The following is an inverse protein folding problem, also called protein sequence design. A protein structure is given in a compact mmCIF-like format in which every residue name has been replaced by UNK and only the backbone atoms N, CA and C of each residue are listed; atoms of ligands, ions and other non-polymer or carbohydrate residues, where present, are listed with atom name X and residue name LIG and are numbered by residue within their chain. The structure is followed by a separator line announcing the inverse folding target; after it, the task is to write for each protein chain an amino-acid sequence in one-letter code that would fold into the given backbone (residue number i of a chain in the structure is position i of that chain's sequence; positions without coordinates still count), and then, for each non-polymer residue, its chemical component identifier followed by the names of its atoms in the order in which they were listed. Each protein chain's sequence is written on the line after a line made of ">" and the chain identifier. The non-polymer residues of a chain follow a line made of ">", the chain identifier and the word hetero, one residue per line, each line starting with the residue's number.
data_IF_895058505045
#
_entry.id   IF_895058505045
#
_cell.length_a   1.000
_cell.length_b   1.000
_cell.length_c   1.000
_cell.angle_alpha   90.00
_cell.angle_beta   90.00
_cell.angle_gamma   90.00
#
_symmetry.space_group_name_H-M   'P 1'
#
loop_
_entity.id
_entity.type
_entity.pdbx_description
1 polymer ?
#
# COMPACT_ATOMS: atom_id res chain seq x y z
N UNK A 1 1.55 -6.36 -11.69
CA UNK A 1 1.34 -5.60 -10.10
C UNK A 1 0.97 -3.83 -10.89
N UNK A 2 1.65 -3.09 -11.55
CA UNK A 2 1.65 -1.83 -11.91
C UNK A 2 0.36 -1.34 -12.57
N UNK A 3 0.39 -1.92 -13.44
CA UNK A 3 -0.71 -1.44 -14.15
C UNK A 3 -2.29 -1.64 -13.35
N UNK A 4 -2.32 -2.98 -12.56
CA UNK A 4 -3.54 -2.94 -11.81
C UNK A 4 -3.90 -2.08 -10.50
N UNK A 5 -2.39 -1.67 -9.97
CA UNK A 5 -2.35 -0.65 -9.45
C UNK A 5 -2.74 0.82 -9.73
N UNK A 6 -2.43 0.84 -11.03
CA UNK A 6 -3.10 2.51 -11.64
C UNK A 6 -4.26 2.42 -11.97
N UNK A 7 -4.63 1.75 -12.41
CA UNK A 7 -6.07 1.38 -13.06
C UNK A 7 -6.87 1.63 -11.71
N UNK A 8 -6.80 0.43 -10.72
CA UNK A 8 -7.08 1.40 -9.06
C UNK A 8 -7.39 2.70 -8.56
N UNK A 9 -5.73 3.19 -9.00
CA UNK A 9 -6.45 4.68 -8.57
C UNK A 9 -6.81 5.72 -9.69
N UNK A 10 -6.84 5.36 -10.62
CA UNK A 10 -7.73 5.90 -11.89
C UNK A 10 -9.31 5.79 -11.34
N UNK A 11 -9.69 4.26 -10.93
CA UNK A 11 -10.88 5.04 -10.42
C UNK A 11 -11.34 5.28 -9.32
N UNK A 12 -10.29 5.63 -8.82
CA UNK A 12 -10.40 6.35 -6.88
C UNK A 12 -10.62 5.21 -6.11
N UNK A 13 -10.43 3.91 -5.87
CA UNK A 13 -10.19 2.67 -5.35
C UNK A 13 -9.10 2.81 -4.55
N UNK A 14 -7.45 3.55 -4.71
CA UNK A 14 -6.45 3.91 -4.14
C UNK A 14 -5.99 4.82 -3.92
N UNK A 15 -5.59 5.22 -3.08
CA UNK A 15 -4.91 6.76 -3.16
C UNK A 15 -3.53 6.58 -2.44
N UNK A 16 -2.60 7.30 -2.95
CA UNK A 16 -1.09 7.36 -2.79
C UNK A 16 -1.02 8.39 -1.93
N UNK A 17 0.35 8.86 -1.08
CA UNK A 17 0.58 10.27 -0.36
C UNK A 17 0.75 11.21 -1.40
N UNK A 18 0.48 12.25 -1.51
CA UNK A 18 1.03 13.26 -2.43
C UNK A 18 1.95 13.73 -1.65
N UNK A 19 3.27 13.48 -2.53
CA UNK A 19 4.44 14.62 -2.54
C UNK A 19 4.15 15.68 -3.18
N UNK A 20 5.01 16.96 -2.77
CA UNK A 20 4.49 17.84 -2.69
C UNK A 20 4.71 18.80 -3.90
N UNK A 21 4.37 17.49 -5.07
CA UNK A 21 4.81 17.81 -6.74
C UNK A 21 3.43 17.55 -7.62
N UNK A 22 2.61 16.78 -7.07
CA UNK A 22 1.63 16.28 -7.71
C UNK A 22 0.07 16.40 -7.13
N UNK A 23 -0.99 16.23 -7.71
CA UNK A 23 -2.20 16.45 -6.58
C UNK A 23 -2.71 15.13 -6.88
N UNK A 24 -2.69 13.71 -7.11
CA UNK A 24 -3.10 12.40 -7.28
C UNK A 24 -1.44 11.41 -7.25
N UNK A 25 -1.06 11.08 -6.65
CA UNK A 25 0.33 10.15 -6.58
C UNK A 25 0.14 8.97 -6.13
N UNK A 26 0.32 7.99 -6.50
CA UNK A 26 0.41 6.60 -5.93
C UNK A 26 1.74 6.33 -6.13
N UNK A 27 2.59 6.15 -5.15
CA UNK A 27 4.28 5.75 -5.65
C UNK A 27 4.39 4.47 -5.12
N UNK A 28 4.50 3.53 -6.45
CA UNK A 28 4.99 2.53 -6.66
C UNK A 28 6.42 1.98 -6.80
N UNK A 29 7.46 1.88 -6.27
CA UNK A 29 8.74 1.69 -6.19
C UNK A 29 8.73 -0.10 -6.43
N UNK A 30 9.67 -0.61 -7.87
CA UNK A 30 10.11 -1.94 -7.12
C UNK A 30 11.68 -1.50 -7.91
N UNK A 31 12.07 -2.34 -7.09
CA UNK A 31 13.41 -3.38 -7.17
C UNK A 31 13.23 -4.72 -7.59
N UNK A 32 14.49 -5.30 -8.01
CA UNK A 32 14.71 -6.06 -8.43
C UNK A 32 13.14 -7.55 -8.31
N UNK A 33 13.17 -7.78 -6.70
CA UNK A 33 12.19 -8.92 -5.85
C UNK A 33 11.56 -7.75 -5.19
N UNK A 34 11.88 -6.75 -4.83
CA UNK A 34 11.48 -5.63 -3.77
C UNK A 34 10.41 -4.93 -4.73
N UNK A 35 9.20 -4.89 -3.52
CA UNK A 35 8.22 -3.64 -3.58
C UNK A 35 7.88 -2.59 -2.67
N UNK A 36 7.49 -1.56 -3.06
CA UNK A 36 7.07 -0.73 -1.93
C UNK A 36 5.64 0.57 -2.53
N UNK A 37 4.50 0.31 -1.82
CA UNK A 37 3.64 1.19 -1.95
C UNK A 37 3.58 2.20 -1.02
N UNK A 38 3.15 3.29 -1.32
CA UNK A 38 3.05 4.48 -0.25
C UNK A 38 1.41 4.70 -0.67
N UNK A 39 0.59 4.77 0.35
CA UNK A 39 -0.96 5.02 0.74
C UNK A 39 -1.07 5.43 1.86
N UNK A 40 -2.39 6.19 1.37
CA UNK A 40 -3.13 7.29 2.56
C UNK A 40 -3.68 6.63 3.74
N UNK A 41 -3.67 7.14 4.30
CA UNK A 41 -3.70 6.61 5.87
C UNK A 41 -5.41 6.60 6.05
N UNK A 42 -6.05 5.73 5.67
CA UNK A 42 -7.25 4.73 5.70
C UNK A 42 -7.71 3.56 5.69
N UNK A 43 -8.68 3.18 6.15
CA UNK A 43 -8.78 1.35 6.30
C UNK A 43 -9.75 0.62 4.60
N UNK A 44 -10.35 1.98 4.19
CA UNK A 44 -10.34 1.70 2.67
C UNK A 44 -9.35 1.47 1.49
N UNK A 45 -8.21 2.50 2.09
CA UNK A 45 -7.06 2.38 0.77
C UNK A 45 -6.43 1.19 1.13
N UNK A 46 -6.36 0.81 2.30
CA UNK A 46 -5.05 -0.05 3.03
C UNK A 46 -5.94 -1.70 2.14
N UNK A 47 -7.37 -1.49 2.72
CA UNK A 47 -8.65 -2.38 2.13
C UNK A 47 -8.40 -2.63 1.01
N UNK A 48 -8.52 -1.85 -0.17
CA UNK A 48 -8.65 -1.66 -1.41
C UNK A 48 -6.78 -2.06 -1.93
N UNK A 49 -6.18 -1.68 -1.61
CA UNK A 49 -5.12 -2.08 -1.76
C UNK A 49 -4.64 -3.87 -1.81
N UNK A 50 -5.19 -4.37 -0.23
CA UNK A 50 -5.02 -5.52 -0.15
C UNK A 50 -5.54 -6.02 -1.40
N UNK A 51 -7.43 -5.99 -1.75
CA UNK A 51 -8.09 -6.77 -2.79
C UNK A 51 -7.13 -6.91 -4.18
N UNK A 52 -6.33 -5.60 -4.24
CA UNK A 52 -5.68 -5.35 -5.70
C UNK A 52 -4.51 -6.61 -5.55
N UNK A 53 -3.64 -6.28 -4.38
CA UNK A 53 -2.53 -7.13 -4.35
C UNK A 53 -2.93 -8.64 -4.29
N UNK A 54 -4.35 -9.52 -3.80
CA UNK A 54 -4.74 -10.51 -3.90
C UNK A 54 -5.26 -11.04 -5.49
N UNK A 55 -5.58 -10.06 -5.94
CA UNK A 55 -6.30 -10.11 -7.11
C UNK A 55 -4.96 -10.46 -7.82
N UNK A 56 -4.25 -9.46 -8.19
CA UNK A 56 -2.70 -9.48 -8.44
C UNK A 56 -1.86 -11.43 -8.70
N UNK A 57 -2.11 -11.63 -7.55
CA UNK A 57 -1.61 -12.87 -7.19
C UNK A 57 -2.21 -13.77 -7.44
N UNK A 58 -3.40 -13.81 -8.04
CA UNK A 58 -4.51 -14.88 -7.94
C UNK A 58 -4.39 -15.11 -9.63
N UNK A 59 -4.13 -13.91 -10.51
CA UNK A 59 -4.05 -13.64 -12.09
C UNK A 59 -2.32 -14.05 -12.36
N UNK A 60 -1.77 -13.58 -11.50
CA UNK A 60 -0.36 -13.81 -12.50
C UNK A 60 0.31 -15.25 -11.37
N UNK A 61 0.22 -15.77 -10.44
CA UNK A 61 0.73 -17.44 -9.81
C UNK A 61 1.53 -16.28 -8.78
N UNK A 62 1.75 -15.24 -8.74
CA UNK A 62 2.35 -14.89 -7.91
C UNK A 62 2.32 -14.80 -6.62
N UNK A 63 3.15 -14.97 -5.26
CA UNK A 63 3.04 -15.32 -3.81
C UNK A 63 3.65 -14.13 -3.27
N UNK A 64 2.96 -13.24 -2.57
CA UNK A 64 3.51 -12.23 -1.50
C UNK A 64 3.70 -13.27 -0.03
N UNK A 65 5.13 -13.04 0.52
CA UNK A 65 5.61 -13.23 1.40
C UNK A 65 4.95 -12.59 2.54
N UNK A 66 4.27 -12.44 3.08
CA UNK A 66 3.45 -11.71 3.78
C UNK A 66 4.47 -11.32 5.52
N UNK A 67 5.35 -12.51 5.74
CA UNK A 67 5.92 -12.97 7.07
C UNK A 67 7.53 -11.65 6.82
N UNK A 68 7.50 -11.56 5.09
CA UNK A 68 8.77 -10.49 5.02
C UNK A 68 8.18 -9.32 4.69
N UNK A 69 7.16 -8.81 4.38
CA UNK A 69 6.36 -7.91 4.00
C UNK A 69 6.26 -6.85 5.22
N UNK A 70 6.70 -6.00 5.36
CA UNK A 70 6.31 -4.75 6.41
C UNK A 70 5.68 -3.44 6.43
N UNK A 71 4.63 -2.92 7.09
CA UNK A 71 4.22 -1.78 6.96
C UNK A 71 4.52 -0.87 7.34
N UNK A 72 5.41 0.78 7.06
CA UNK A 72 5.86 1.55 8.05
C UNK A 72 5.04 3.03 7.91
N UNK A 73 4.45 3.60 9.24
CA UNK A 73 3.71 4.42 9.27
C UNK A 73 4.85 5.28 10.73
N UNK A 74 5.05 6.48 9.80
CA UNK A 74 5.50 8.14 10.39
C UNK A 74 3.99 9.05 10.18
N UNK A 75 3.83 9.08 11.83
CA UNK A 75 2.69 9.90 12.39
C UNK A 75 2.33 10.24 13.42
N UNK A 76 2.13 10.99 14.03
CA UNK A 76 1.70 11.56 15.45
C UNK A 76 0.36 11.07 15.80
N UNK A 77 0.40 10.39 17.09
CA UNK A 77 -0.74 9.91 17.54
C UNK A 77 -0.74 8.46 17.20
N UNK A 78 -2.15 7.76 18.27
CA UNK A 78 -2.23 6.34 18.20
C UNK A 78 -2.31 5.69 17.06
N UNK A 79 -2.03 4.06 17.18
CA UNK A 79 -2.54 3.88 16.14
C UNK A 79 -3.85 3.12 15.76
N UNK A 80 -4.35 3.46 14.88
CA UNK A 80 -5.24 3.13 13.82
C UNK A 80 -5.84 1.97 14.47
N UNK A 81 -6.60 1.35 14.69
CA UNK A 81 -7.55 -0.25 15.25
C UNK A 81 -7.66 -1.07 14.13
N UNK A 82 -7.82 -0.52 12.69
CA UNK A 82 -8.26 -0.82 11.15
C UNK A 82 -6.34 -1.90 10.99
N UNK A 83 -5.31 -0.98 11.81
CA UNK A 83 -4.12 -1.49 10.98
C UNK A 83 -3.76 -3.15 11.74
N UNK A 84 -4.84 -4.16 12.40
CA UNK A 84 -4.25 -5.36 13.11
C UNK A 84 -4.56 -6.67 11.47
N UNK A 85 -3.13 -7.11 11.65
CA UNK A 85 -2.43 -8.06 10.53
C UNK A 85 -1.49 -7.64 10.15
N UNK A 86 -0.69 -6.78 10.12
CA UNK A 86 1.02 -6.33 9.58
C UNK A 86 1.46 -6.46 10.58
N UNK A 87 3.13 -6.91 10.30
CA UNK A 87 4.22 -5.97 10.76
C UNK A 87 4.51 -4.75 10.65
N UNK A 88 4.09 -3.61 11.59
CA UNK A 88 3.76 -2.39 11.60
C UNK A 88 5.48 -1.70 12.13
N UNK A 89 6.14 -1.11 11.49
CA UNK A 89 7.55 -0.38 12.08
C UNK A 89 6.75 1.10 12.63
N UNK A 90 6.93 0.75 14.05
CA UNK A 90 6.58 2.71 14.74
C UNK A 90 7.38 3.52 14.77
N UNK A 91 7.44 4.65 13.90
CA UNK A 91 8.56 5.57 14.35
C UNK A 91 7.35 6.87 15.05
N UNK A 92 7.74 7.45 15.94
CA UNK A 92 7.34 8.27 16.67
C UNK A 92 8.31 9.55 16.23
N UNK A 93 8.08 10.61 15.09
CA UNK A 93 8.70 11.91 14.73
C UNK A 93 9.35 12.34 15.96
#
# INVERSE_FOLDING_TARGET
>A
LSYLLANAANVGLVKGIQLPSSPKQLINGHFADDSFLTLAESEASVTNVMQCLDTFCLASGSAIQWKKTQCYRQAMGPKPPWLEGFQWLWIEP
#
